data_IF_598651477076
#
_entry.id   IF_598651477076
#
_cell.length_a   1.000
_cell.length_b   1.000
_cell.length_c   1.000
_cell.angle_alpha   90.00
_cell.angle_beta   90.00
_cell.angle_gamma   90.00
#
_symmetry.space_group_name_H-M   'P 1'
#
loop_
_entity.id
_entity.type
_entity.pdbx_description
1 polymer ?
#
# COMPACT_ATOMS: atom_id res chain seq x y z
N UNK A 1 17.31 -12.19 8.15
CA UNK A 1 18.23 -12.27 7.46
C UNK A 1 19.57 -12.75 7.72
N UNK A 2 20.01 -13.57 7.05
CA UNK A 2 21.40 -13.81 7.07
C UNK A 2 22.90 -13.26 7.44
N UNK A 3 23.47 -13.49 8.41
CA UNK A 3 24.35 -12.25 8.56
C UNK A 3 25.48 -13.06 7.75
N UNK A 4 25.71 -13.98 7.15
CA UNK A 4 26.31 -14.05 5.59
C UNK A 4 26.51 -13.37 4.07
N UNK A 5 25.43 -13.39 3.81
CA UNK A 5 25.04 -12.66 2.80
C UNK A 5 25.33 -11.22 2.40
N UNK A 6 25.04 -10.56 3.50
CA UNK A 6 25.32 -9.22 3.94
C UNK A 6 27.05 -9.00 4.24
N UNK A 7 27.52 -9.89 4.96
CA UNK A 7 29.34 -10.00 4.61
C UNK A 7 29.98 -10.22 3.21
N UNK A 8 29.34 -11.08 2.05
CA UNK A 8 29.31 -11.25 0.91
C UNK A 8 29.04 -9.65 0.19
N UNK A 9 28.14 -9.23 0.22
CA UNK A 9 27.91 -7.56 -0.09
C UNK A 9 28.49 -6.78 0.34
N UNK A 10 28.89 -6.56 1.15
CA UNK A 10 30.33 -6.18 2.11
C UNK A 10 31.22 -5.56 1.20
N UNK A 11 32.18 -7.20 0.88
CA UNK A 11 33.20 -7.20 0.20
C UNK A 11 33.01 -6.98 -1.02
N UNK A 12 31.96 -7.48 -1.26
CA UNK A 12 31.39 -7.02 -2.95
C UNK A 12 31.81 -5.47 -3.48
N UNK A 13 30.73 -5.17 -2.56
CA UNK A 13 30.87 -3.05 -2.62
C UNK A 13 32.45 -2.73 -2.11
N UNK A 14 33.16 -3.65 -1.51
CA UNK A 14 34.88 -3.16 -1.16
C UNK A 14 35.65 -3.19 -2.61
N UNK A 15 34.96 -4.05 -2.70
CA UNK A 15 35.80 -4.35 -4.41
C UNK A 15 35.49 -3.21 -5.58
N UNK A 16 34.59 -2.99 -5.93
CA UNK A 16 33.83 -2.06 -6.31
C UNK A 16 34.42 -1.04 -6.41
N UNK A 17 34.41 -0.82 -5.37
CA UNK A 17 34.88 1.17 -4.77
C UNK A 17 37.03 1.27 -4.78
N UNK A 18 37.66 -0.04 -4.41
CA UNK A 18 38.54 -0.13 -4.15
C UNK A 18 39.54 -0.56 -5.31
N UNK A 19 39.08 -1.53 -6.63
CA UNK A 19 39.32 -1.71 -7.78
C UNK A 19 39.26 -0.70 -8.83
N UNK A 20 40.72 0.21 -9.14
CA UNK A 20 40.38 0.82 -10.42
C UNK A 20 39.89 0.64 -11.49
N UNK A 21 39.84 -0.49 -12.19
CA UNK A 21 39.96 -1.30 -13.33
C UNK A 21 39.26 -1.97 -12.99
N UNK A 22 38.73 -2.21 -14.29
CA UNK A 22 37.25 -3.44 -15.00
C UNK A 22 37.29 -4.71 -14.09
N UNK A 23 38.65 -4.66 -15.64
CA UNK A 23 38.91 -6.53 -15.04
C UNK A 23 39.82 -6.64 -14.20
N UNK A 24 40.25 -6.39 -13.53
CA UNK A 24 40.75 -6.64 -11.96
C UNK A 24 39.73 -6.41 -11.48
N UNK A 25 38.39 -5.56 -11.20
CA UNK A 25 37.32 -5.67 -10.25
C UNK A 25 36.50 -7.42 -10.69
N UNK A 26 36.13 -7.35 -11.93
CA UNK A 26 35.21 -8.60 -12.74
C UNK A 26 36.08 -9.86 -11.78
N UNK A 27 37.61 -10.32 -12.02
CA UNK A 27 38.25 -11.05 -11.61
C UNK A 27 38.48 -11.44 -10.30
N UNK A 28 38.05 -10.44 -9.38
CA UNK A 28 38.31 -10.43 -7.94
C UNK A 28 37.05 -10.67 -7.34
N UNK A 29 35.99 -9.98 -8.15
CA UNK A 29 34.37 -10.34 -7.83
C UNK A 29 34.11 -11.84 -8.25
N UNK A 30 34.53 -12.23 -9.32
CA UNK A 30 34.16 -13.74 -9.63
C UNK A 30 34.96 -14.60 -8.37
N UNK A 31 36.43 -14.37 -8.05
CA UNK A 31 37.06 -15.35 -7.09
C UNK A 31 36.67 -15.38 -5.94
N UNK A 32 35.94 -13.98 -5.65
CA UNK A 32 35.32 -14.08 -4.43
C UNK A 32 33.97 -15.39 -4.62
N UNK A 33 32.70 -14.74 -5.36
CA UNK A 33 32.11 -15.42 -5.51
C UNK A 33 31.94 -17.24 -6.15
N UNK A 34 33.21 -17.40 -6.26
CA UNK A 34 33.49 -18.70 -6.79
C UNK A 34 33.91 -19.61 -5.82
N UNK A 35 34.26 -19.29 -5.01
CA UNK A 35 34.16 -19.62 -3.07
C UNK A 35 32.91 -20.39 -2.72
N UNK A 36 31.90 -19.72 -2.76
CA UNK A 36 30.65 -19.62 -2.80
C UNK A 36 29.60 -20.80 -3.61
N UNK A 37 30.92 -21.41 -4.86
CA UNK A 37 29.39 -22.35 -6.06
C UNK A 37 29.11 -23.04 -5.47
N UNK A 38 29.17 -23.97 -4.92
CA UNK A 38 28.14 -25.10 -4.13
C UNK A 38 26.92 -24.44 -2.87
N UNK A 39 27.16 -23.58 -2.34
CA UNK A 39 25.93 -22.60 -1.43
C UNK A 39 25.16 -22.12 -2.52
N UNK A 40 24.28 -22.53 -3.22
CA UNK A 40 23.15 -22.17 -4.13
C UNK A 40 22.39 -21.02 -3.31
N UNK A 41 21.60 -21.34 -2.28
CA UNK A 41 20.65 -20.94 -1.46
C UNK A 41 21.57 -19.36 -0.83
N UNK A 42 22.83 -19.09 -0.14
CA UNK A 42 23.55 -17.85 0.16
C UNK A 42 23.71 -16.82 -1.36
N UNK A 43 23.70 -17.54 -2.42
CA UNK A 43 24.05 -17.06 -3.68
C UNK A 43 23.11 -16.31 -4.33
N UNK A 44 21.45 -17.14 -3.93
CA UNK A 44 20.30 -16.62 -4.54
C UNK A 44 20.00 -15.31 -3.14
N UNK A 45 20.49 -15.29 -1.59
CA UNK A 45 20.15 -14.42 -0.97
C UNK A 45 21.52 -12.88 -1.68
N UNK A 46 22.34 -12.93 -2.08
CA UNK A 46 23.03 -12.00 -2.62
C UNK A 46 22.33 -11.63 -3.94
N UNK A 47 21.87 -12.30 -4.57
CA UNK A 47 21.34 -12.15 -5.67
C UNK A 47 19.92 -11.16 -5.29
N UNK A 48 19.13 -11.60 -4.19
CA UNK A 48 17.96 -11.16 -4.38
C UNK A 48 18.14 -9.90 -3.52
N UNK A 49 18.84 -9.51 -2.72
CA UNK A 49 19.45 -8.46 -1.99
C UNK A 49 19.81 -7.29 -3.09
N UNK A 50 21.01 -7.23 -3.83
CA UNK A 50 21.87 -6.38 -4.96
C UNK A 50 20.45 -6.15 -6.23
N UNK A 51 19.29 -6.91 -6.32
CA UNK A 51 18.54 -7.12 -7.92
C UNK A 51 18.19 -5.53 -7.77
N UNK A 52 18.87 -5.12 -9.04
CA UNK A 52 18.30 -3.93 -9.65
C UNK A 52 19.14 -2.47 -8.81
N UNK A 53 20.13 -3.01 -8.98
CA UNK A 53 21.42 -2.62 -8.14
C UNK A 53 22.61 -2.37 -9.34
N UNK A 54 23.40 -1.35 -9.51
CA UNK A 54 24.79 -1.43 -10.42
C UNK A 54 25.35 -2.68 -10.02
N UNK A 55 25.50 -2.59 -8.99
CA UNK A 55 26.20 -3.77 -8.09
C UNK A 55 25.96 -5.29 -8.63
N UNK A 56 24.84 -5.62 -8.70
CA UNK A 56 24.23 -6.53 -9.59
C UNK A 56 24.36 -7.28 -11.38
N UNK A 57 24.39 -6.17 -11.55
CA UNK A 57 24.83 -6.16 -13.33
C UNK A 57 26.38 -6.43 -12.97
N UNK A 58 27.65 -6.08 -12.32
CA UNK A 58 28.83 -6.12 -11.79
C UNK A 58 28.81 -7.65 -11.66
N UNK A 59 28.37 -8.10 -10.74
CA UNK A 59 28.33 -9.39 -10.23
C UNK A 59 27.77 -10.61 -11.20
N UNK A 60 26.43 -10.56 -11.90
CA UNK A 60 26.40 -11.63 -12.93
C UNK A 60 27.58 -10.85 -13.90
N UNK A 61 27.83 -9.85 -14.16
CA UNK A 61 28.99 -9.53 -15.29
C UNK A 61 30.46 -10.39 -15.34
N UNK A 62 31.00 -10.73 -13.55
CA UNK A 62 31.95 -11.15 -13.19
C UNK A 62 31.59 -12.74 -12.89
N UNK A 63 30.45 -13.05 -12.57
CA UNK A 63 30.35 -14.56 -12.64
C UNK A 63 28.79 -15.11 -13.11
N UNK A 64 29.02 -15.11 -14.50
CA UNK A 64 27.65 -15.95 -15.49
C UNK A 64 27.05 -16.93 -15.56
N UNK A 65 27.81 -17.85 -14.45
CA UNK A 65 26.56 -19.05 -13.90
C UNK A 65 25.89 -18.94 -13.21
N UNK A 66 25.59 -17.36 -12.31
CA UNK A 66 24.73 -16.73 -11.44
C UNK A 66 23.27 -16.07 -12.78
N UNK A 67 23.40 -16.52 -13.64
CA UNK A 67 22.31 -15.80 -14.35
C UNK A 67 21.18 -17.18 -14.69
N UNK A 68 22.06 -18.21 -14.45
CA UNK A 68 20.91 -19.18 -14.10
C UNK A 68 20.04 -19.15 -13.18
N UNK A 69 21.12 -18.80 -11.83
CA UNK A 69 20.34 -18.45 -10.40
C UNK A 69 19.44 -17.79 -10.68
N UNK A 70 19.84 -17.08 -10.93
CA UNK A 70 18.59 -15.55 -11.15
C UNK A 70 17.08 -16.04 -11.69
N UNK A 71 17.21 -17.00 -12.87
CA UNK A 71 16.51 -17.82 -13.89
C UNK A 71 15.35 -18.20 -12.69
N UNK A 72 16.28 -19.17 -12.48
CA UNK A 72 15.86 -19.95 -11.10
C UNK A 72 15.19 -19.29 -9.90
N UNK A 73 15.64 -18.13 -9.49
CA UNK A 73 14.78 -17.43 -8.68
C UNK A 73 13.49 -16.57 -9.54
N UNK A 74 13.72 -15.80 -10.86
CA UNK A 74 12.32 -15.70 -11.41
C UNK A 74 11.41 -16.98 -11.59
N UNK A 75 11.68 -17.93 -11.70
CA UNK A 75 10.70 -19.02 -11.71
C UNK A 75 9.94 -19.52 -10.50
N UNK A 76 10.94 -19.48 -9.52
CA UNK A 76 10.60 -19.38 -8.33
C UNK A 76 9.54 -18.34 -7.44
N UNK A 77 9.96 -17.32 -7.70
CA UNK A 77 9.08 -16.25 -7.55
C UNK A 77 7.49 -16.43 -8.47
N UNK A 78 7.51 -16.48 -9.85
CA UNK A 78 6.38 -17.06 -10.16
C UNK A 78 5.81 -17.94 -9.82
N UNK A 79 6.54 -19.20 -9.75
CA UNK A 79 5.55 -20.48 -8.75
C UNK A 79 4.55 -19.87 -7.52
N UNK A 80 5.92 -18.79 -6.58
CA UNK A 80 4.91 -18.95 -5.53
C UNK A 80 4.01 -17.92 -6.12
N UNK A 81 3.98 -16.67 -6.92
CA UNK A 81 2.70 -16.17 -7.21
C UNK A 81 1.66 -17.10 -7.47
N UNK A 82 2.12 -18.02 -8.62
CA UNK A 82 1.23 -18.83 -8.74
C UNK A 82 0.64 -20.02 -7.66
N UNK A 83 0.84 -20.65 -6.75
CA UNK A 83 0.30 -20.68 -5.45
C UNK A 83 -0.29 -19.71 -4.71
N UNK A 84 0.49 -18.58 -4.14
CA UNK A 84 -0.04 -17.54 -3.60
C UNK A 84 -1.46 -17.42 -4.56
N UNK A 85 -1.80 -17.26 -5.47
CA UNK A 85 -3.14 -17.02 -6.12
C UNK A 85 -3.83 -18.15 -6.18
N UNK A 86 -3.39 -19.32 -5.81
CA UNK A 86 -4.78 -20.59 -6.17
C UNK A 86 -4.51 -20.08 -4.07
N UNK A 87 -3.74 -19.99 -2.80
CA UNK A 87 -4.21 -19.76 -2.01
C UNK A 87 -5.18 -18.84 -1.54
N UNK A 88 -4.51 -17.58 -2.28
CA UNK A 88 -6.06 -16.87 -2.67
C UNK A 88 -7.31 -16.65 -2.91
N UNK A 89 -7.19 -18.01 -4.02
CA UNK A 89 -8.66 -18.12 -4.00
C UNK A 89 -9.53 -18.50 -2.69
N UNK A 90 -8.57 -18.82 -1.47
CA UNK A 90 -9.72 -19.07 -0.08
C UNK A 90 -9.71 -17.94 0.75
N UNK A 91 -9.14 -16.50 0.73
CA UNK A 91 -9.13 -15.35 0.78
C UNK A 91 -10.74 -15.07 0.72
N UNK A 92 -11.53 -14.90 1.66
CA UNK A 92 -13.09 -14.65 0.58
C UNK A 92 -12.61 -13.23 0.20
N UNK A 93 -13.40 -13.05 -1.55
CA UNK A 93 -13.59 -11.49 -2.01
C UNK A 93 -14.09 -10.71 -1.00
N UNK A 94 -13.18 -9.63 -0.09
CA UNK A 94 -13.95 -8.71 0.94
C UNK A 94 -14.73 -8.02 -0.05
N UNK A 95 -14.73 -7.29 -1.01
CA UNK A 95 -14.78 -6.24 -2.21
C UNK A 95 -15.18 -7.04 -3.27
N UNK A 96 -16.72 -7.12 -3.98
CA UNK A 96 -16.83 -7.52 -5.50
C UNK A 96 -17.11 -6.36 -6.18
N UNK A 97 -17.06 -6.29 -7.82
CA UNK A 97 -17.71 -5.17 -8.71
C UNK A 97 -18.95 -5.61 -9.06
N UNK A 98 -19.92 -4.44 -9.14
CA UNK A 98 -21.35 -4.38 -10.10
C UNK A 98 -21.14 -3.75 -10.63
N UNK A 99 -20.77 -4.01 -12.08
CA UNK A 99 -20.45 -3.11 -12.98
C UNK A 99 -19.01 -2.29 -12.70
N UNK A 100 -19.39 -0.87 -13.31
CA UNK A 100 -18.51 0.26 -13.63
C UNK A 100 -18.35 0.94 -11.79
N UNK A 101 -17.25 1.28 -11.08
CA UNK A 101 -17.07 1.65 -9.96
C UNK A 101 -16.32 2.50 -10.35
N UNK A 102 -15.74 3.58 -9.54
CA UNK A 102 -14.86 4.41 -9.47
C UNK A 102 -13.61 4.13 -9.51
N UNK A 103 -12.38 4.95 -9.47
CA UNK A 103 -11.44 4.73 -9.87
C UNK A 103 -11.11 4.20 -8.18
N UNK A 104 -11.19 5.14 -7.37
CA UNK A 104 -11.22 5.40 -5.76
C UNK A 104 -11.34 3.78 -4.99
N UNK A 105 -12.69 3.36 -5.67
CA UNK A 105 -12.97 2.15 -5.06
C UNK A 105 -12.39 0.88 -5.74
N UNK A 106 -11.80 1.05 -7.00
CA UNK A 106 -10.81 0.52 -8.00
C UNK A 106 -9.69 0.06 -6.85
N UNK A 107 -8.72 1.65 -6.81
CA UNK A 107 -7.23 1.69 -6.87
C UNK A 107 -7.27 1.17 -4.72
N UNK A 108 -8.70 1.21 -4.29
CA UNK A 108 -8.88 0.81 -2.89
C UNK A 108 -8.46 -0.83 -2.68
N UNK A 109 -9.87 -1.94 -3.63
CA UNK A 109 -9.15 -2.58 -3.46
C UNK A 109 -8.57 -3.52 -4.23
N UNK A 110 -7.25 -2.97 -4.84
CA UNK A 110 -5.93 -3.44 -6.07
C UNK A 110 -5.30 -3.29 -4.51
N UNK A 111 -4.99 -2.20 -3.93
CA UNK A 111 -4.16 -1.94 -2.64
C UNK A 111 -4.26 -2.79 -1.38
N UNK A 112 -5.50 -2.82 -1.08
CA UNK A 112 -5.87 -4.07 -0.28
C UNK A 112 -5.63 -5.83 -0.78
N UNK A 113 -5.63 -5.69 -1.90
CA UNK A 113 -5.48 -7.03 -2.42
C UNK A 113 -3.66 -7.20 -2.41
N UNK A 114 -2.98 -6.24 -3.08
CA UNK A 114 -1.81 -6.88 -3.33
C UNK A 114 -0.73 -6.15 -2.25
N UNK A 115 -0.71 -5.07 -1.76
CA UNK A 115 -0.17 -4.56 -0.75
C UNK A 115 -0.14 -4.43 0.74
N UNK A 116 -1.47 -4.10 0.93
CA UNK A 116 -1.73 -3.87 2.64
C UNK A 116 -2.33 -4.37 3.05
N UNK A 117 -3.54 -5.81 2.57
CA UNK A 117 -4.56 -6.35 3.19
C UNK A 117 -5.62 -5.66 4.25
N UNK A 118 -5.80 -6.20 5.13
CA UNK A 118 -6.26 -5.52 6.63
C UNK A 118 -5.97 -4.51 6.70
N UNK A 119 -5.18 -3.94 6.41
CA UNK A 119 -4.32 -2.26 6.33
C UNK A 119 -5.32 -1.20 6.16
N UNK A 120 -5.54 -1.53 4.66
CA UNK A 120 -6.25 -0.27 3.18
C UNK A 120 -6.85 0.37 4.28
N UNK A 121 -7.36 -0.33 5.27
CA UNK A 121 -8.71 0.99 6.44
C UNK A 121 -8.21 1.90 6.81
N UNK A 122 -6.93 1.51 7.54
CA UNK A 122 -6.24 2.63 8.28
C UNK A 122 -5.60 3.63 7.57
N UNK A 123 -5.20 3.16 6.43
CA UNK A 123 -3.75 3.97 5.39
C UNK A 123 -5.08 4.40 4.47
N UNK A 124 -6.07 4.03 4.21
CA UNK A 124 -7.38 4.94 3.11
C UNK A 124 -7.97 6.20 3.86
N UNK A 125 -8.00 5.84 5.50
CA UNK A 125 -8.81 6.88 6.58
C UNK A 125 -7.93 8.00 6.59
N UNK A 126 -6.10 7.53 6.80
CA UNK A 126 -5.72 8.55 7.24
C UNK A 126 -4.98 9.35 5.79
N UNK A 127 -5.25 8.74 4.54
CA UNK A 127 -4.76 9.68 3.16
C UNK A 127 -5.78 10.47 3.27
N UNK A 128 -7.22 10.18 3.37
CA UNK A 128 -8.74 11.22 3.83
C UNK A 128 -8.60 12.32 4.45
N UNK A 129 -8.17 11.95 5.71
CA UNK A 129 -7.34 12.80 6.33
C UNK A 129 -6.36 13.78 6.49
N UNK A 130 -5.42 13.30 5.95
CA UNK A 130 -4.16 14.28 5.66
C UNK A 130 -4.19 14.78 4.50
N UNK A 131 -5.55 14.10 3.36
CA UNK A 131 -5.79 15.65 2.28
C UNK A 131 -6.97 16.80 2.56
N UNK A 132 -7.68 16.54 3.76
CA UNK A 132 -8.43 17.43 4.30
C UNK A 132 -7.62 18.62 5.10
N UNK A 133 -6.61 18.35 5.76
CA UNK A 133 -6.12 18.83 6.34
C UNK A 133 -4.82 19.79 5.51
N UNK A 134 -4.11 19.00 4.04
CA UNK A 134 -3.48 19.82 3.44
C UNK A 134 -4.63 20.81 2.64
N UNK A 135 -5.56 20.82 2.28
CA UNK A 135 -6.62 21.37 1.07
C UNK A 135 -6.71 22.43 2.22
N UNK A 136 -6.54 22.47 3.38
CA UNK A 136 -7.25 23.72 4.79
C UNK A 136 -8.53 24.17 4.33
N UNK A 137 -9.67 23.14 3.88
CA UNK A 137 -10.90 23.08 4.20
C UNK A 137 -11.26 22.99 6.03
N UNK A 138 -11.60 24.31 5.95
CA UNK A 138 -11.75 25.15 7.31
C UNK A 138 -13.33 25.37 7.44
N UNK A 139 -14.30 25.45 6.90
CA UNK A 139 -15.76 25.83 7.30
C UNK A 139 -16.62 24.25 6.47
N UNK A 140 -18.00 24.44 6.80
CA UNK A 140 -18.76 23.36 6.44
C UNK A 140 -19.67 23.27 5.43
N UNK A 141 -19.78 25.04 4.78
CA UNK A 141 -19.90 25.18 3.18
C UNK A 141 -19.20 24.53 1.95
N UNK A 142 -17.66 24.78 2.32
CA UNK A 142 -16.43 24.25 1.12
C UNK A 142 -16.54 23.00 1.49
N UNK A 143 -16.67 22.40 2.45
CA UNK A 143 -16.88 20.58 2.53
C UNK A 143 -17.83 20.38 2.02
N UNK A 144 -18.86 20.87 2.34
CA UNK A 144 -20.17 19.52 1.60
C UNK A 144 -19.94 19.80 0.50
N UNK A 145 -19.80 21.28 -0.49
CA UNK A 145 -19.43 21.27 -2.04
C UNK A 145 -18.58 20.70 -2.51
N UNK A 146 -16.91 20.47 -1.89
CA UNK A 146 -16.13 19.29 -2.10
C UNK A 146 -16.51 17.92 -1.78
N UNK A 147 -17.06 17.28 -0.84
CA UNK A 147 -18.08 15.91 -1.33
C UNK A 147 -18.60 15.56 -1.85
N UNK A 148 -19.75 16.84 -2.28
CA UNK A 148 -20.77 16.78 -3.30
C UNK A 148 -20.04 16.35 -4.80
N UNK A 149 -18.96 17.00 -4.84
CA UNK A 149 -18.35 17.08 -6.56
C UNK A 149 -17.21 15.58 -6.19
N UNK A 150 -16.26 15.30 -5.70
CA UNK A 150 -16.27 13.93 -5.45
C UNK A 150 -16.23 12.57 -5.13
N UNK A 151 -16.90 12.78 -4.13
CA UNK A 151 -17.70 11.80 -2.90
C UNK A 151 -18.93 11.05 -3.25
N UNK A 152 -19.84 12.32 -3.26
CA UNK A 152 -21.35 12.08 -3.84
C UNK A 152 -22.36 13.20 -2.87
N UNK A 153 -23.74 12.59 -2.88
CA UNK A 153 -24.63 13.59 -2.50
C UNK A 153 -24.56 14.04 -1.24
N UNK A 154 -24.04 14.72 -0.23
CA UNK A 154 -23.98 14.94 0.94
C UNK A 154 -24.57 15.93 1.89
N UNK A 155 -25.28 15.15 2.74
CA UNK A 155 -25.96 16.05 4.02
C UNK A 155 -25.41 16.01 5.27
N UNK A 156 -25.53 17.01 5.76
CA UNK A 156 -25.34 17.01 7.47
C UNK A 156 -26.85 16.87 8.15
N UNK A 157 -26.79 15.85 9.20
CA UNK A 157 -27.31 16.08 10.08
C UNK A 157 -26.90 16.09 11.30
N UNK A 158 -27.59 17.61 11.81
CA UNK A 158 -27.12 18.38 13.04
C UNK A 158 -27.76 17.97 14.39
N UNK A 159 -27.75 16.77 13.94
CA UNK A 159 -28.37 15.74 15.58
C UNK A 159 -26.90 15.70 16.51
N UNK A 160 -27.39 15.25 17.85
CA UNK A 160 -25.99 14.59 18.60
C UNK A 160 -25.91 13.18 18.47
N UNK A 161 -25.32 12.37 17.74
CA UNK A 161 -23.79 12.67 17.45
C UNK A 161 -24.13 12.96 16.33
N UNK A 162 -22.90 14.21 15.71
CA UNK A 162 -23.02 14.80 14.02
C UNK A 162 -23.08 13.72 13.48
N UNK A 163 -23.92 13.61 12.66
CA UNK A 163 -23.81 12.48 11.33
C UNK A 163 -23.88 13.16 10.26
N UNK A 164 -23.30 12.58 9.16
CA UNK A 164 -23.26 12.84 7.72
C UNK A 164 -23.94 11.64 6.78
N UNK A 165 -24.51 12.25 5.76
CA UNK A 165 -25.12 10.67 4.87
C UNK A 165 -25.22 11.33 3.60
N UNK A 166 -24.26 10.31 2.70
CA UNK A 166 -23.53 10.46 1.72
C UNK A 166 -24.47 9.21 0.72
N UNK A 167 -25.24 10.06 -0.47
CA UNK A 167 -25.98 9.16 -1.08
C UNK A 167 -24.61 9.14 -2.35
N UNK A 168 -25.05 8.08 -2.92
CA UNK A 168 -24.28 7.63 -4.26
C UNK A 168 -22.56 7.48 -3.67
N UNK A 169 -21.92 6.92 -2.92
CA UNK A 169 -20.72 7.26 -2.29
C UNK A 169 -20.09 6.71 -3.28
N UNK A 170 -18.85 7.58 -4.40
CA UNK A 170 -18.20 6.57 -5.36
C UNK A 170 -17.06 5.95 -4.62
N UNK A 171 -16.74 5.43 -3.45
CA UNK A 171 -15.86 4.45 -2.61
C UNK A 171 -16.79 3.15 -2.37
N UNK A 172 -18.62 3.46 -2.61
CA UNK A 172 -19.07 2.06 -2.72
C UNK A 172 -20.19 2.18 -3.63
N UNK A 173 -20.33 3.42 -4.66
CA UNK A 173 -21.30 2.46 -5.81
C UNK A 173 -20.96 1.58 -6.39
N UNK A 174 -21.49 0.81 -7.01
CA UNK A 174 -21.22 -0.99 -7.50
C UNK A 174 -20.29 -1.75 -6.72
N UNK A 175 -20.19 -1.75 -5.67
CA UNK A 175 -19.07 -2.54 -4.25
C UNK A 175 -20.33 -3.03 -3.78
N UNK A 176 -19.62 -4.56 -3.72
CA UNK A 176 -20.08 -4.88 -2.49
C UNK A 176 -19.27 -5.89 -1.52
N UNK A 177 -19.57 -5.80 -0.28
CA UNK A 177 -18.64 -6.51 0.63
C UNK A 177 -19.61 -6.63 2.26
N UNK A 178 -18.67 -7.20 2.90
CA UNK A 178 -19.34 -7.47 4.08
C UNK A 178 -19.50 -6.74 5.06
N UNK A 179 -18.85 -5.23 4.97
CA UNK A 179 -18.31 -4.51 5.88
C UNK A 179 -18.10 -3.11 4.63
N UNK A 180 -18.36 -2.19 6.24
CA UNK A 180 -18.21 -0.25 5.32
C UNK A 180 -16.83 -0.72 4.49
N UNK A 181 -16.74 0.29 3.60
CA UNK A 181 -15.69 0.81 2.90
C UNK A 181 -15.29 1.83 2.28
N UNK A 182 -15.99 2.89 3.12
CA UNK A 182 -15.77 4.44 2.45
C UNK A 182 -14.74 5.03 3.54
N UNK A 183 -13.71 4.35 3.42
CA UNK A 183 -12.61 4.77 4.60
C UNK A 183 -12.00 6.49 3.98
N UNK A 184 -11.54 5.96 2.66
CA UNK A 184 -10.99 8.05 2.79
C UNK A 184 -12.12 8.90 2.43
N UNK A 185 -13.02 8.94 2.59
CA UNK A 185 -14.81 9.65 2.92
C UNK A 185 -14.67 9.66 4.33
N UNK A 186 -14.76 9.01 5.33
CA UNK A 186 -14.60 9.14 6.93
C UNK A 186 -13.32 9.57 7.01
N UNK A 187 -12.18 9.73 6.44
CA UNK A 187 -10.80 10.28 6.82
C UNK A 187 -10.74 11.82 6.41
N UNK A 188 -11.28 12.10 5.36
CA UNK A 188 -11.74 13.37 5.14
C UNK A 188 -12.70 14.16 5.80
N UNK A 189 -13.73 14.01 5.92
CA UNK A 189 -14.59 14.06 7.24
C UNK A 189 -13.65 14.52 8.12
N UNK A 190 -12.83 13.76 8.94
CA UNK A 190 -12.63 13.81 10.27
C UNK A 190 -11.24 14.98 10.18
N UNK A 191 -10.43 15.27 8.61
CA UNK A 191 -9.92 15.92 8.83
C UNK A 191 -10.16 17.36 8.89
N UNK A 192 -11.50 17.90 7.77
CA UNK A 192 -12.01 18.42 7.88
C UNK A 192 -12.45 19.57 8.76
N UNK A 193 -13.10 18.76 10.02
CA UNK A 193 -13.54 18.92 11.12
C UNK A 193 -12.38 19.34 12.35
N UNK A 194 -11.44 18.47 12.50
CA UNK A 194 -9.94 18.75 12.59
C UNK A 194 -9.78 20.24 12.31
N UNK A 195 -9.90 20.74 11.15
CA UNK A 195 -9.48 21.97 10.82
C UNK A 195 -9.94 23.18 10.74
N UNK A 196 -12.06 22.83 11.02
CA UNK A 196 -12.74 23.38 11.00
C UNK A 196 -12.23 23.76 13.02
N UNK A 197 -12.34 22.65 13.61
CA UNK A 197 -12.15 23.13 15.25
C UNK A 197 -11.04 23.67 15.55
N UNK A 198 -10.06 24.15 14.61
CA UNK A 198 -8.32 24.32 14.67
C UNK A 198 -7.69 23.77 15.55
N UNK A 199 -7.71 22.40 15.63
CA UNK A 199 -7.35 21.23 16.06
C UNK A 199 -7.43 20.83 17.56
N UNK A 200 -8.25 21.86 18.02
CA UNK A 200 -8.50 21.54 19.13
C UNK A 200 -8.83 20.10 19.85
N UNK A 201 -9.38 19.32 18.95
CA UNK A 201 -9.88 18.02 19.45
C UNK A 201 -9.46 17.30 18.27
N UNK A 202 -9.36 15.86 18.96
CA UNK A 202 -9.38 14.76 18.22
C UNK A 202 -10.51 14.54 17.59
N UNK A 203 -10.84 14.66 16.18
CA UNK A 203 -12.32 13.63 15.58
C UNK A 203 -11.46 12.40 14.90
N UNK A 204 -12.60 11.37 15.28
CA UNK A 204 -12.72 10.07 14.62
C UNK A 204 -14.31 10.19 14.34
N UNK A 205 -14.18 9.50 12.66
CA UNK A 205 -15.78 8.96 11.77
C UNK A 205 -15.18 7.66 11.69
N UNK A 206 -16.62 7.05 12.25
CA UNK A 206 -16.51 6.09 11.72
C UNK A 206 -18.00 5.60 10.88
N UNK A 207 -17.97 5.07 9.97
CA UNK A 207 -19.28 4.60 9.12
C UNK A 207 -19.78 3.52 9.69
N UNK A 208 -21.28 3.66 9.10
CA UNK A 208 -22.45 2.48 10.26
C UNK A 208 -22.98 2.03 9.22
N UNK A 209 -23.41 2.57 8.23
CA UNK A 209 -24.11 2.41 7.03
C UNK A 209 -23.54 2.14 5.54
N UNK A 210 -23.42 1.13 4.50
CA UNK A 210 -22.79 1.14 3.78
C UNK A 210 -23.45 0.79 2.23
N UNK A 211 -23.64 1.93 1.26
CA UNK A 211 -24.25 0.96 -0.10
C UNK A 211 -23.41 -0.17 -0.39
N UNK A 212 -22.02 -0.72 -0.42
CA UNK A 212 -21.39 -1.61 -0.18
C UNK A 212 -22.02 -2.82 0.21
N UNK A 213 -22.48 -2.66 1.68
CA UNK A 213 -23.50 -3.39 2.36
C UNK A 213 -24.59 -3.52 1.71
N UNK A 214 -25.32 -3.32 1.12
CA UNK A 214 -26.49 -3.06 1.01
C UNK A 214 -27.31 -2.01 1.15
N UNK A 215 -27.13 -1.45 2.50
CA UNK A 215 -27.80 -0.26 2.60
C UNK A 215 -27.94 1.21 1.43
N UNK A 216 -29.30 1.79 1.82
CA UNK A 216 -29.70 3.13 0.72
C UNK A 216 -28.74 4.33 0.80
N UNK A 217 -27.93 4.20 1.64
CA UNK A 217 -26.87 5.13 1.85
C UNK A 217 -25.68 5.29 2.55
N UNK A 218 -24.42 5.95 2.47
CA UNK A 218 -23.34 5.58 3.31
C UNK A 218 -23.46 7.01 4.73
N UNK A 219 -24.07 6.22 5.56
CA UNK A 219 -23.58 7.04 7.35
C UNK A 219 -22.68 7.23 7.66
N UNK A 220 -21.84 8.07 8.35
CA UNK A 220 -20.94 8.47 8.97
C UNK A 220 -20.97 9.00 10.32
N UNK A 221 -20.78 8.46 11.55
CA UNK A 221 -20.62 8.92 12.80
C UNK A 221 -19.46 9.95 13.48
N UNK A 222 -19.69 10.92 14.17
CA UNK A 222 -18.52 11.69 14.54
C UNK A 222 -18.61 11.52 15.54
N UNK A 223 -17.41 11.58 16.30
CA UNK A 223 -16.86 11.64 17.30
C UNK A 223 -15.55 12.16 18.09
N UNK A 224 -16.10 12.96 19.55
CA UNK A 224 -15.13 14.53 19.59
C UNK A 224 -14.09 13.04 20.85
N UNK A 225 -12.67 13.99 20.85
CA UNK A 225 -12.24 13.35 21.64
C UNK A 225 -10.78 14.63 22.31
N UNK A 226 -10.87 15.13 23.47
CA UNK A 226 -10.42 16.25 24.16
C UNK A 226 -8.41 16.00 23.64
N UNK A 227 -7.76 16.64 22.78
CA UNK A 227 -6.25 16.25 22.82
C UNK A 227 -5.40 16.78 24.57
N UNK A 228 -5.43 16.24 25.18
CA UNK A 228 -4.73 16.16 26.88
C UNK A 228 -3.39 16.37 26.20
#
# INVERSE_FOLDING_TARGET
>A
MSTSAMKIIEMLKIIDNRAKFMGIKLNMMKNLLEKYKDNKELLKEVLKITKGTRLHELILEAYPPLETLEKEIEEEDMTITLEESEEEKKAEEFCSFDGYVSIIAYVREYMRKYYFGYNVKKIFYEIGKDYAIKMGINNYDTMINFMNDEFGETHIETSEPLTFIVKNNKEAINCRASEPVCYITAGFIAGCLENITEKKYMIEVTEKKCLAKGDPYCQFIVKKSIRI
#
